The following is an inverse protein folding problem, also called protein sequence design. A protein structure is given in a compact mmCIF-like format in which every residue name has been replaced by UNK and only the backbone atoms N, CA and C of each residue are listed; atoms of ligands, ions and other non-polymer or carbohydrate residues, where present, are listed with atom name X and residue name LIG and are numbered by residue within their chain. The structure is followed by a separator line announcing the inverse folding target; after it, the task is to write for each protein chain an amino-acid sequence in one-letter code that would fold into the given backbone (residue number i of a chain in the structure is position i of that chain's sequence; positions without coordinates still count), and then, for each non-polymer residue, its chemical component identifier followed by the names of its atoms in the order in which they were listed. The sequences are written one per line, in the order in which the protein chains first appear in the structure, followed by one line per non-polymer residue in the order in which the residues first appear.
data_IF_291896566508
#
_entry.id   IF_291896566508
#
_cell.length_a   1.000
_cell.length_b   1.000
_cell.length_c   1.000
_cell.angle_alpha   90.00
_cell.angle_beta   90.00
_cell.angle_gamma   90.00
#
_symmetry.space_group_name_H-M   'P 1'
#
loop_
_entity.id
_entity.type
_entity.pdbx_description
1 polymer ?
#
# COMPACT_ATOMS: atom_id res chain seq x y z
N UNK A 1 -27.39 19.79 -10.31
CA UNK A 1 -25.83 19.92 -10.10
C UNK A 1 -24.76 19.10 -9.19
N UNK A 2 -25.16 19.10 -8.24
CA UNK A 2 -23.92 19.08 -7.40
C UNK A 2 -23.97 17.30 -7.39
N UNK A 3 -24.90 16.63 -7.57
CA UNK A 3 -24.91 15.06 -8.08
C UNK A 3 -24.11 14.58 -9.32
N UNK A 4 -24.18 15.55 -10.34
CA UNK A 4 -23.61 15.63 -11.87
C UNK A 4 -21.97 15.87 -11.50
N UNK A 5 -21.47 17.13 -10.38
CA UNK A 5 -20.32 17.03 -9.77
C UNK A 5 -19.85 16.00 -9.06
N UNK A 6 -20.41 15.11 -8.23
CA UNK A 6 -20.27 14.58 -7.24
C UNK A 6 -19.65 12.72 -7.94
N UNK A 7 -21.06 12.53 -9.41
CA UNK A 7 -20.45 11.53 -10.54
C UNK A 7 -19.31 11.83 -11.28
N UNK A 8 -19.16 13.08 -11.62
CA UNK A 8 -17.64 13.26 -12.78
C UNK A 8 -16.77 13.19 -11.23
N UNK A 9 -16.54 13.96 -10.02
CA UNK A 9 -15.69 13.14 -8.93
C UNK A 9 -14.85 11.86 -9.24
N UNK A 10 -16.18 11.25 -8.95
CA UNK A 10 -16.62 9.87 -8.66
C UNK A 10 -15.62 9.17 -9.85
N UNK A 11 -16.19 9.83 -10.95
CA UNK A 11 -15.51 9.18 -12.57
C UNK A 11 -14.19 9.27 -12.81
N UNK A 12 -13.79 10.50 -12.52
CA UNK A 12 -12.27 10.97 -12.49
C UNK A 12 -11.03 10.47 -11.00
N UNK A 13 -12.23 9.94 -10.34
CA UNK A 13 -11.37 9.20 -9.17
C UNK A 13 -10.99 7.62 -9.44
N UNK A 14 -11.75 7.51 -10.37
CA UNK A 14 -12.33 5.69 -10.24
C UNK A 14 -11.00 5.34 -11.36
N UNK A 15 -10.57 6.24 -12.48
CA UNK A 15 -8.75 5.57 -12.13
C UNK A 15 -7.94 5.66 -11.45
N UNK A 16 -7.86 6.79 -10.89
CA UNK A 16 -6.85 6.80 -9.50
C UNK A 16 -7.24 6.02 -8.16
N UNK A 17 -8.55 5.15 -8.45
CA UNK A 17 -9.03 4.47 -7.15
C UNK A 17 -8.51 2.99 -7.53
N UNK A 18 -7.88 2.50 -8.97
CA UNK A 18 -7.51 0.98 -8.94
C UNK A 18 -6.08 1.09 -8.41
N UNK A 19 -5.60 -0.28 -7.31
CA UNK A 19 -4.95 -0.68 -6.34
C UNK A 19 -3.68 -0.83 -7.03
N UNK A 20 -2.46 -0.19 -7.08
CA UNK A 20 -1.51 0.29 -7.46
C UNK A 20 -0.58 -1.34 -8.28
N UNK A 21 -0.46 -1.56 -9.38
CA UNK A 21 -0.28 -2.58 -10.29
C UNK A 21 1.32 -2.26 -10.77
N UNK A 22 1.64 -3.12 -11.68
CA UNK A 22 3.19 -2.97 -12.15
C UNK A 22 1.92 -2.41 -13.79
N UNK A 23 2.93 -1.50 -14.17
CA UNK A 23 2.35 -0.46 -15.60
C UNK A 23 2.24 -1.48 -16.46
N UNK A 24 1.48 -1.45 -17.64
CA UNK A 24 1.57 -2.26 -18.78
C UNK A 24 3.10 -1.97 -19.86
N UNK A 25 3.79 -1.16 -19.42
CA UNK A 25 5.07 -1.06 -19.94
C UNK A 25 6.48 -2.21 -19.39
N UNK A 26 5.96 -2.40 -18.28
CA UNK A 26 6.91 -2.76 -16.93
C UNK A 26 6.16 -4.07 -17.15
N UNK A 27 5.26 -4.38 -17.11
CA UNK A 27 4.51 -5.81 -17.25
C UNK A 27 4.79 -6.92 -18.69
N UNK A 28 4.78 -5.81 -20.13
CA UNK A 28 5.47 -6.24 -21.46
C UNK A 28 7.01 -6.64 -20.98
N UNK A 29 8.00 -5.49 -20.12
CA UNK A 29 9.72 -5.92 -19.88
C UNK A 29 9.57 -7.21 -19.17
N UNK A 30 8.50 -7.78 -18.13
CA UNK A 30 8.61 -8.67 -16.68
C UNK A 30 8.10 -10.28 -18.00
N UNK A 31 7.29 -10.13 -18.53
CA UNK A 31 7.23 -11.08 -19.23
C UNK A 31 8.07 -11.40 -20.63
N UNK A 32 8.86 -10.11 -21.02
CA UNK A 32 9.93 -11.05 -22.13
C UNK A 32 11.65 -11.23 -21.48
N UNK A 33 11.51 -11.17 -19.95
CA UNK A 33 12.68 -11.26 -19.38
C UNK A 33 12.94 -13.29 -18.99
N UNK A 34 14.25 -13.09 -19.86
CA UNK A 34 14.90 -14.58 -19.85
C UNK A 34 16.18 -14.86 -18.67
N UNK A 35 16.13 -15.32 -17.67
CA UNK A 35 16.94 -15.48 -16.64
C UNK A 35 16.84 -13.72 -15.69
N UNK A 36 18.50 -13.79 -15.27
CA UNK A 36 18.49 -13.03 -13.94
C UNK A 36 18.76 -11.15 -14.36
N UNK A 37 17.92 -10.82 -13.56
CA UNK A 37 17.97 -8.71 -14.43
C UNK A 37 18.22 -8.41 -13.00
N UNK A 38 19.04 -8.05 -12.07
CA UNK A 38 19.09 -7.82 -10.89
C UNK A 38 18.46 -6.42 -10.51
N UNK A 39 19.03 -5.15 -11.88
CA UNK A 39 19.18 -3.99 -11.51
C UNK A 39 18.03 -3.31 -12.02
N UNK A 40 17.52 -4.01 -12.93
CA UNK A 40 16.41 -3.95 -13.74
C UNK A 40 14.82 -3.90 -12.73
N UNK A 41 15.28 -5.24 -11.70
CA UNK A 41 14.07 -5.82 -11.12
C UNK A 41 13.85 -5.15 -9.74
N UNK A 42 15.40 -4.28 -9.49
CA UNK A 42 15.24 -3.33 -8.18
C UNK A 42 15.10 -2.14 -8.70
N UNK A 43 15.37 -1.45 -9.68
CA UNK A 43 14.64 -0.07 -9.79
C UNK A 43 13.08 -0.12 -9.84
N UNK A 44 12.81 -1.37 -10.49
CA UNK A 44 11.21 -1.25 -11.00
C UNK A 44 10.37 -1.59 -9.27
N UNK A 45 10.81 -2.48 -8.93
CA UNK A 45 10.92 -2.50 -7.10
C UNK A 45 10.63 -1.10 -6.39
N UNK A 46 11.13 -0.38 -6.47
CA UNK A 46 11.97 1.22 -6.14
C UNK A 46 10.73 1.98 -7.08
N UNK A 47 10.74 1.79 -8.01
CA UNK A 47 9.53 2.58 -8.52
C UNK A 47 8.68 1.97 -8.23
N UNK A 48 7.58 0.90 -8.23
CA UNK A 48 6.44 0.44 -7.74
C UNK A 48 6.58 1.02 -6.58
N UNK A 49 6.93 1.08 -5.33
CA UNK A 49 7.09 1.43 -4.10
C UNK A 49 6.67 3.14 -3.60
N UNK A 50 7.21 3.65 -4.76
CA UNK A 50 6.78 5.40 -4.83
C UNK A 50 5.96 5.64 -5.98
N UNK A 51 5.25 4.91 -6.61
CA UNK A 51 4.36 5.66 -7.16
C UNK A 51 3.28 4.73 -6.80
N UNK A 52 3.47 4.13 -6.01
CA UNK A 52 2.29 3.00 -4.94
C UNK A 52 1.16 4.20 -4.27
N UNK A 53 0.19 4.77 -4.44
CA UNK A 53 -0.93 5.91 -4.06
C UNK A 53 -0.89 4.76 -2.68
N UNK A 54 -1.49 3.90 -2.73
CA UNK A 54 -2.02 2.80 -1.80
C UNK A 54 -1.36 2.73 -0.81
N UNK A 55 0.17 2.61 -1.01
CA UNK A 55 1.22 2.40 -0.18
C UNK A 55 1.79 3.61 0.44
N UNK A 56 1.96 4.90 -0.23
CA UNK A 56 2.23 6.07 0.33
C UNK A 56 0.64 6.32 1.11
N UNK A 57 -0.02 6.56 1.12
CA UNK A 57 -1.40 6.71 2.04
C UNK A 57 -1.31 5.87 3.06
N UNK A 58 -1.12 4.52 3.16
CA UNK A 58 -0.92 4.11 4.32
C UNK A 58 0.38 4.14 4.82
N UNK A 59 1.38 4.77 4.55
CA UNK A 59 3.00 5.05 5.27
C UNK A 59 2.37 6.15 5.72
N UNK A 60 1.80 7.25 4.68
CA UNK A 60 1.41 8.77 5.92
C UNK A 60 0.54 8.31 6.88
N UNK A 61 -0.55 7.25 6.84
CA UNK A 61 -1.53 6.70 8.21
C UNK A 61 -0.40 6.45 9.59
N UNK A 62 0.57 5.46 8.93
CA UNK A 62 1.23 5.21 9.82
C UNK A 62 1.87 5.75 10.35
N UNK A 63 2.53 7.12 10.12
CA UNK A 63 3.32 8.26 10.89
C UNK A 63 3.22 9.62 11.18
N UNK A 64 2.11 9.31 10.39
CA UNK A 64 0.88 10.60 11.11
C UNK A 64 1.01 11.48 12.20
N UNK A 65 0.70 10.11 13.40
CA UNK A 65 1.28 10.38 15.14
C UNK A 65 2.41 9.82 15.79
N UNK A 66 3.11 9.19 14.83
CA UNK A 66 4.61 8.55 15.05
C UNK A 66 5.50 10.00 15.48
N UNK A 67 6.16 9.99 16.73
CA UNK A 67 6.58 11.38 16.71
C UNK A 67 8.36 10.75 17.01
N UNK A 68 8.34 9.84 17.15
CA UNK A 68 9.75 9.31 17.98
C UNK A 68 10.39 7.87 16.73
N UNK A 69 11.25 8.20 15.93
CA UNK A 69 12.13 7.83 15.04
C UNK A 69 12.18 6.04 15.34
N UNK A 70 12.41 5.89 16.45
CA UNK A 70 12.46 4.20 17.08
C UNK A 70 10.62 3.69 16.45
N UNK A 71 9.84 4.39 17.25
CA UNK A 71 8.51 3.81 17.00
C UNK A 71 8.26 3.84 15.11
N UNK A 72 8.35 5.08 14.31
CA UNK A 72 8.72 4.64 12.51
C UNK A 72 9.55 3.73 12.40
N UNK A 73 10.76 3.26 12.75
CA UNK A 73 11.51 2.28 12.65
C UNK A 73 11.13 1.12 12.50
N UNK A 74 10.35 0.68 13.30
CA UNK A 74 9.69 -0.65 14.41
C UNK A 74 8.59 -0.84 13.45
N UNK A 75 7.40 0.37 13.48
CA UNK A 75 6.42 0.02 12.39
C UNK A 75 6.71 -0.36 10.92
N UNK A 76 7.23 0.45 10.20
CA UNK A 76 8.61 0.17 8.89
C UNK A 76 9.01 -1.39 9.06
N UNK A 77 9.73 -1.90 9.52
CA UNK A 77 9.89 -3.13 9.76
C UNK A 77 8.75 -4.08 10.04
N UNK A 78 8.10 -4.09 10.39
CA UNK A 78 7.21 -4.76 10.65
C UNK A 78 6.49 -4.95 9.71
N UNK A 79 6.51 -3.70 8.99
CA UNK A 79 5.36 -4.01 7.44
C UNK A 79 6.25 -4.55 6.33
N UNK A 80 7.71 -4.19 6.61
CA UNK A 80 8.36 -4.98 5.58
C UNK A 80 8.89 -6.33 5.75
N UNK A 81 8.94 -6.85 7.32
CA UNK A 81 8.77 -8.19 7.14
C UNK A 81 7.61 -8.78 7.10
N UNK A 82 6.52 -8.34 7.24
CA UNK A 82 5.18 -8.73 6.72
C UNK A 82 5.37 -9.17 5.00
N UNK A 83 5.49 -7.81 4.55
CA UNK A 83 5.38 -8.34 2.88
C UNK A 83 6.12 -8.55 2.30
N UNK A 84 7.40 -8.57 2.25
CA UNK A 84 8.50 -9.35 1.60
C UNK A 84 8.43 -10.83 2.43
N UNK A 85 7.78 -11.55 3.47
CA UNK A 85 7.28 -13.09 3.51
C UNK A 85 6.41 -13.33 2.69
N UNK A 86 5.47 -12.59 2.30
CA UNK A 86 3.90 -12.87 2.07
C UNK A 86 4.49 -13.09 0.31
N UNK A 87 5.01 -11.59 -0.25
CA UNK A 87 6.01 -11.28 -1.29
C UNK A 87 6.50 -12.94 -1.97
N UNK A 88 7.13 -13.60 -1.10
CA UNK A 88 8.35 -14.65 -1.66
C UNK A 88 7.34 -15.71 -1.36
N UNK A 89 6.63 -16.30 -0.44
CA UNK A 89 5.69 -16.72 -0.38
C UNK A 89 4.51 -16.95 -1.19
N UNK A 90 4.21 -15.70 -1.69
CA UNK A 90 3.40 -15.98 -2.78
C UNK A 90 3.86 -16.41 -3.94
N UNK A 91 4.74 -16.11 -4.52
CA UNK A 91 5.23 -15.68 -5.30
C UNK A 91 5.79 -17.28 -5.93
N UNK A 92 6.67 -17.44 -4.67
CA UNK A 92 7.64 -18.92 -4.96
C UNK A 92 6.92 -20.18 -4.48
N UNK A 93 5.91 -20.30 -3.58
CA UNK A 93 4.67 -20.98 -3.45
C UNK A 93 3.45 -21.44 -3.93
N UNK A 94 3.57 -20.22 -5.09
CA UNK A 94 2.21 -20.71 -6.26
C UNK A 94 1.03 -20.37 -5.38
N UNK A 95 0.82 -19.71 -4.01
CA UNK A 95 -0.46 -19.45 -3.23
C UNK A 95 -0.99 -18.17 -3.92
N UNK A 96 -2.57 -17.84 -4.57
CA UNK A 96 -2.81 -17.18 -5.36
C UNK A 96 -4.50 -16.92 -4.46
N UNK A 97 -4.58 -15.75 -4.68
CA UNK A 97 -6.00 -15.17 -4.25
C UNK A 97 -6.55 -14.46 -4.99
N UNK A 98 -7.89 -13.73 -5.14
CA UNK A 98 -8.34 -13.09 -6.10
C UNK A 98 -8.06 -11.57 -6.01
N UNK A 99 -7.51 -11.02 -7.23
CA UNK A 99 -6.73 -9.71 -7.06
C UNK A 99 -8.16 -8.39 -6.31
N UNK A 100 -8.74 -8.19 -6.71
CA UNK A 100 -9.76 -7.54 -6.04
C UNK A 100 -10.42 -7.98 -4.44
N UNK A 101 -9.98 -8.96 -3.93
CA UNK A 101 -10.48 -9.44 -2.97
C UNK A 101 -9.36 -9.13 -1.64
N UNK A 102 -7.91 -9.22 -2.30
CA UNK A 102 -6.70 -9.08 -1.46
C UNK A 102 -6.37 -6.95 -1.59
N UNK A 103 -7.00 -6.73 -2.77
CA UNK A 103 -7.00 -5.02 -2.88
C UNK A 103 -7.87 -4.66 -2.05
N UNK A 104 -8.92 -4.99 -2.16
CA UNK A 104 -10.31 -4.12 -1.17
C UNK A 104 -9.67 -4.30 0.59
N UNK A 105 -8.62 -5.53 0.80
CA UNK A 105 -8.32 -5.98 2.65
C UNK A 105 -7.02 -4.60 2.24
N UNK A 106 -6.51 -4.02 1.39
CA UNK A 106 -5.64 -3.36 1.14
C UNK A 106 -6.08 -1.54 1.46
N UNK A 107 -6.69 -1.35 0.35
CA UNK A 107 -7.80 -0.14 1.03
C UNK A 107 -8.21 -0.50 2.20
N UNK A 108 -9.16 -1.60 3.21
CA UNK A 108 -9.40 -1.95 4.34
C UNK A 108 -8.09 -1.10 5.61
N UNK A 109 -6.94 -1.48 4.86
CA UNK A 109 -6.05 -1.07 6.02
C UNK A 109 -5.58 0.37 6.25
N UNK A 110 -5.94 1.26 5.24
CA UNK A 110 -5.78 2.39 5.14
C UNK A 110 -7.16 3.14 5.84
N UNK A 111 -8.46 2.49 5.27
CA UNK A 111 -9.65 3.10 6.33
C UNK A 111 -9.25 3.15 8.03
N UNK A 112 -9.06 2.00 8.05
CA UNK A 112 -8.29 0.98 9.68
C UNK A 112 -7.61 2.05 10.49
N UNK A 113 -6.13 2.46 9.62
CA UNK A 113 -5.23 3.36 10.10
C UNK A 113 -5.58 4.43 10.50
N UNK A 114 -6.75 5.17 9.53
CA UNK A 114 -6.88 6.42 9.66
C UNK A 114 -7.73 6.56 10.62
N UNK A 115 -9.00 5.78 10.91
CA UNK A 115 -9.79 5.72 12.03
C UNK A 115 -8.96 5.77 13.30
N UNK A 116 -8.14 4.58 13.50
CA UNK A 116 -6.99 4.19 14.61
C UNK A 116 -6.83 5.95 14.86
N UNK A 117 -5.68 6.72 13.84
CA UNK A 117 -5.07 7.49 14.43
C UNK A 117 -5.97 9.10 14.94
N UNK A 118 -7.02 8.86 14.52
CA UNK A 118 -8.53 9.82 15.23
C UNK A 118 -9.07 9.38 16.56
N UNK A 119 -8.17 8.18 17.12
CA UNK A 119 -8.45 7.52 18.51
C UNK A 119 -10.04 6.61 18.09
N UNK A 120 -10.34 6.76 17.24
CA UNK A 120 -11.47 5.61 17.01
C UNK A 120 -12.10 4.92 17.72
N UNK A 121 -10.84 4.22 17.67
CA UNK A 121 -11.27 2.38 18.64
C UNK A 121 -11.66 2.84 20.43
N UNK A 122 -10.64 3.56 20.96
CA UNK A 122 -10.55 4.11 22.03
C UNK A 122 -12.22 4.79 22.51
N UNK A 123 -12.53 5.47 21.46
CA UNK A 123 -13.94 6.80 22.10
C UNK A 123 -15.31 5.88 21.47
N UNK A 124 -15.03 5.20 20.45
CA UNK A 124 -16.30 4.07 19.93
C UNK A 124 -16.23 2.86 20.54
N UNK A 125 -15.45 1.90 20.98
CA UNK A 125 -15.40 0.76 21.52
C UNK A 125 -14.76 0.13 23.36
N UNK A 126 -13.87 1.99 23.40
CA UNK A 126 -13.35 1.78 24.57
C UNK A 126 -11.84 1.05 24.94
N UNK A 127 -11.22 0.52 23.84
CA UNK A 127 -10.39 -0.59 23.59
C UNK A 127 -9.44 0.10 22.33
N UNK A 128 -8.17 -0.11 22.57
CA UNK A 128 -7.46 0.18 21.59
C UNK A 128 -6.72 -1.76 21.14
N UNK A 129 -6.92 -1.88 19.86
CA UNK A 129 -5.75 -2.81 19.18
C UNK A 129 -4.46 -2.82 19.16
N UNK A 130 -3.88 -3.79 18.97
CA UNK A 130 -2.52 -3.95 18.97
C UNK A 130 -2.05 -3.16 17.48
N UNK A 131 -1.83 -2.02 17.56
CA UNK A 131 -1.49 -1.59 16.56
C UNK A 131 0.07 -2.30 15.80
N UNK A 132 0.66 -2.62 16.13
CA UNK A 132 2.23 -3.36 16.14
C UNK A 132 1.25 -4.30 15.04
N UNK A 133 0.89 -5.30 15.93
CA UNK A 133 0.50 -6.67 15.37
C UNK A 133 -0.55 -6.00 13.72
N UNK A 134 -1.65 -5.24 14.11
CA UNK A 134 -2.60 -4.45 13.02
C UNK A 134 -1.53 -4.48 11.90
N UNK A 135 -0.51 -3.57 11.79
CA UNK A 135 0.70 -3.17 10.76
C UNK A 135 1.73 -4.51 10.17
N UNK A 136 2.04 -5.55 10.92
CA UNK A 136 2.37 -6.80 10.34
C UNK A 136 1.62 -7.72 9.95
N UNK A 137 0.55 -7.57 9.79
CA UNK A 137 -0.87 -8.14 8.92
C UNK A 137 -1.68 -7.56 7.66
N UNK A 138 -1.10 -6.01 8.28
CA UNK A 138 -1.10 -5.27 6.63
C UNK A 138 0.01 -5.48 5.67
N UNK A 139 0.90 -5.69 6.53
CA UNK A 139 2.58 -5.78 5.40
C UNK A 139 2.18 -7.36 4.76
N UNK A 140 1.63 -8.49 5.36
CA UNK A 140 0.97 -9.67 5.14
C UNK A 140 0.41 -9.26 3.65
N UNK A 141 -0.65 -8.95 3.75
CA UNK A 141 -1.88 -8.65 2.96
C UNK A 141 -1.29 -7.76 1.62
N UNK A 142 -0.21 -6.68 1.96
CA UNK A 142 0.42 -5.82 1.06
C UNK A 142 0.95 -6.60 0.07
N UNK A 143 2.10 -7.71 0.94
CA UNK A 143 2.94 -8.39 0.23
C UNK A 143 2.25 -9.30 -0.59
N UNK A 144 1.27 -10.21 0.05
CA UNK A 144 0.10 -11.15 -0.99
C UNK A 144 -0.34 -10.34 -2.21
N UNK A 145 -1.23 -9.13 -2.13
CA UNK A 145 -1.56 -8.33 -3.01
C UNK A 145 -0.57 -8.14 -4.24
N UNK A 146 0.77 -7.66 -3.97
CA UNK A 146 1.63 -7.45 -5.14
C UNK A 146 2.32 -9.09 -5.31
N UNK A 147 2.01 -10.42 -5.05
CA UNK A 147 2.39 -11.52 -5.13
C UNK A 147 1.83 -12.39 -6.34
N UNK A 148 0.48 -11.60 -5.64
CA UNK A 148 -0.82 -12.22 -7.03
C UNK A 148 -0.78 -11.42 -8.25
N UNK A 149 -0.64 -10.17 -8.04
CA UNK A 149 -0.59 -9.58 -10.04
C UNK A 149 0.68 -9.65 -10.58
N UNK A 150 1.73 -10.17 -9.74
CA UNK A 150 3.27 -10.43 -10.36
C UNK A 150 3.37 -11.79 -11.25
N UNK A 151 2.47 -13.01 -10.50
CA UNK A 151 1.93 -14.05 -10.98
C UNK A 151 0.83 -14.25 -12.30
N UNK A 152 0.76 -13.34 -12.68
CA UNK A 152 -0.53 -13.06 -13.56
C UNK A 152 0.41 -12.69 -14.96
N UNK A 153 2.00 -12.52 -14.79
CA UNK A 153 2.72 -12.40 -15.58
C UNK A 153 3.61 -13.25 -15.77
N UNK A 154 2.81 -14.42 -15.97
CA UNK A 154 3.83 -15.85 -16.29
C UNK A 154 5.29 -15.63 -16.18
N UNK A 155 5.86 -15.14 -15.06
CA UNK A 155 7.54 -14.86 -14.74
C UNK A 155 8.29 -16.20 -15.13
N UNK A 156 9.38 -15.87 -16.25
CA UNK A 156 10.38 -17.13 -16.37
C UNK A 156 11.24 -17.69 -15.19
N UNK A 157 10.55 -19.12 -14.64
CA UNK A 157 11.59 -19.61 -14.02
C UNK A 157 12.88 -19.66 -13.71
N UNK A 158 13.41 -19.18 -15.07
CA UNK A 158 15.12 -19.03 -14.90
C UNK A 158 14.98 -17.59 -14.43
N UNK A 159 15.89 -17.41 -13.14
CA UNK A 159 16.58 -16.63 -12.72
C UNK A 159 15.57 -15.87 -11.47
N UNK A 160 13.91 -16.63 -11.84
CA UNK A 160 13.34 -16.19 -10.48
C UNK A 160 13.33 -15.60 -9.51
N UNK A 161 13.76 -16.64 -8.55
CA UNK A 161 14.31 -15.99 -7.17
C UNK A 161 15.56 -15.00 -7.33
N UNK A 162 15.88 -14.76 -7.96
CA UNK A 162 16.93 -13.59 -8.12
C UNK A 162 16.03 -12.25 -8.47
N UNK A 163 15.16 -12.30 -9.38
CA UNK A 163 14.28 -11.28 -9.79
C UNK A 163 13.66 -11.14 -8.81
N UNK A 164 13.10 -11.92 -8.09
CA UNK A 164 12.05 -11.32 -7.21
C UNK A 164 12.24 -10.56 -5.57
N UNK A 165 13.77 -11.59 -5.35
CA UNK A 165 14.99 -10.73 -4.24
C UNK A 165 15.02 -9.83 -4.60
N UNK A 166 15.33 -9.41 -6.06
CA UNK A 166 15.83 -7.81 -6.19
C UNK A 166 14.83 -6.80 -6.56
N UNK A 167 13.77 -7.38 -6.93
CA UNK A 167 12.43 -6.22 -6.54
C UNK A 167 12.04 -6.18 -5.08
N UNK A 168 12.06 -6.87 -4.18
CA UNK A 168 11.70 -6.51 -3.01
C UNK A 168 12.92 -6.04 -2.35
N UNK A 169 14.15 -6.05 -3.16
CA UNK A 169 15.15 -5.02 -2.25
C UNK A 169 14.71 -3.52 -2.41
N UNK A 170 14.26 -3.34 -3.95
CA UNK A 170 13.79 -2.15 -5.02
C UNK A 170 12.74 -1.33 -4.30
N UNK A 171 11.60 -2.46 -3.41
CA UNK A 171 10.75 -1.90 -2.97
C UNK A 171 10.90 -1.56 -1.36
N UNK A 172 12.17 -2.04 -0.82
CA UNK A 172 12.65 -1.75 0.54
C UNK A 172 13.73 -0.47 0.40
N UNK A 173 13.67 0.09 -0.90
CA UNK A 173 14.77 1.22 -1.16
C UNK A 173 13.65 2.13 -1.13
N UNK A 174 12.42 2.24 -2.10
CA UNK A 174 11.85 2.74 -2.18
C UNK A 174 11.20 3.59 -1.44
N UNK A 175 10.14 2.10 -0.26
CA UNK A 175 10.27 2.59 1.13
C UNK A 175 10.88 3.77 1.80
N UNK A 176 12.10 3.08 1.88
CA UNK A 176 12.80 4.37 2.79
C UNK A 176 12.82 5.58 2.61
N UNK A 177 12.97 5.86 0.89
CA UNK A 177 13.28 7.19 0.31
C UNK A 177 11.36 7.59 0.44
N UNK A 178 10.62 6.93 -0.32
CA UNK A 178 9.19 7.76 0.35
C UNK A 178 9.38 8.23 1.98
N UNK A 179 9.57 7.32 2.88
CA UNK A 179 9.08 7.54 4.13
C UNK A 179 10.13 8.72 5.01
N UNK A 180 11.14 8.91 4.17
CA UNK A 180 12.14 9.96 4.39
C UNK A 180 11.22 11.37 3.83
N UNK A 181 11.07 11.20 2.73
CA UNK A 181 10.40 12.18 1.99
C UNK A 181 8.94 12.68 3.01
N UNK A 182 7.88 11.67 3.21
CA UNK A 182 6.95 12.23 4.28
C UNK A 182 6.80 12.58 5.58
N UNK A 183 8.28 12.16 6.29
CA UNK A 183 8.65 12.76 7.58
C UNK A 183 9.18 13.75 7.47
N UNK A 184 9.97 14.26 6.41
CA UNK A 184 10.42 15.72 6.40
C UNK A 184 9.07 16.46 5.92
N UNK A 185 8.33 16.22 5.66
CA UNK A 185 7.06 17.03 5.04
C UNK A 185 6.00 17.00 6.10
N UNK A 186 5.88 16.06 6.76
CA UNK A 186 5.22 16.08 7.92
C UNK A 186 5.80 16.81 9.23
N UNK A 187 7.36 16.68 9.49
CA UNK A 187 8.03 17.44 10.40
C UNK A 187 8.06 18.52 9.96
N UNK A 188 8.19 19.55 8.64
CA UNK A 188 7.79 21.07 8.64
C UNK A 188 6.24 21.15 8.68
N UNK A 189 5.32 20.16 8.49
CA UNK A 189 3.74 20.68 8.23
C UNK A 189 3.36 20.67 9.67
N UNK A 190 3.67 20.06 11.37
CA UNK A 190 3.68 20.12 12.76
C UNK A 190 3.99 21.49 12.87
N UNK A 191 5.00 22.45 12.72
CA UNK A 191 5.09 23.44 12.73
C UNK A 191 4.43 24.40 12.65
N UNK A 192 3.35 24.53 11.50
CA UNK A 192 2.07 24.94 11.44
C UNK A 192 0.85 25.16 11.98
N UNK A 193 0.81 26.79 12.54
CA UNK A 193 -0.78 26.78 13.19
C UNK A 193 -1.82 26.06 12.44
N UNK A 194 -2.90 25.29 13.54
CA UNK A 194 -3.91 24.51 13.29
C UNK A 194 -3.60 23.10 12.64
N UNK A 195 -2.21 22.84 12.68
CA UNK A 195 -2.05 21.48 12.60
C UNK A 195 -2.78 20.53 13.04
N UNK A 196 -3.30 20.34 14.23
CA UNK A 196 -4.09 19.31 15.15
C UNK A 196 -6.23 19.64 14.25
N UNK A 197 -6.22 20.26 13.64
CA UNK A 197 -7.28 20.79 12.91
C UNK A 197 -7.52 19.92 11.68
N UNK A 198 -6.35 20.21 10.70
CA UNK A 198 -5.70 19.67 9.80
C UNK A 198 -5.76 18.19 9.95
N UNK A 199 -4.84 17.72 11.05
CA UNK A 199 -5.03 16.42 11.22
C UNK A 199 -6.10 15.78 11.12
N UNK A 200 -7.44 15.97 12.02
CA UNK A 200 -8.72 15.04 11.86
C UNK A 200 -8.83 15.26 10.70
N UNK A 201 -9.29 16.52 9.73
CA UNK A 201 -9.49 16.90 8.10
C UNK A 201 -8.74 15.86 7.47
N UNK A 202 -7.59 15.54 7.33
CA UNK A 202 -6.76 14.69 6.64
C UNK A 202 -6.97 13.31 6.79
N UNK A 203 -7.22 12.85 8.20
CA UNK A 203 -7.38 11.62 8.72
C UNK A 203 -8.78 11.19 7.90
N UNK A 204 -10.07 11.60 8.08
CA UNK A 204 -10.81 11.51 7.73
C UNK A 204 -11.14 11.78 6.01
N UNK A 205 -10.34 12.48 4.97
CA UNK A 205 -10.08 12.59 3.75
C UNK A 205 -9.62 10.62 3.42
N UNK A 206 -8.30 10.63 4.54
CA UNK A 206 -7.51 9.53 4.29
C UNK A 206 -8.69 8.06 4.41
N UNK A 207 -9.87 8.19 5.32
CA UNK A 207 -10.31 7.20 5.42
C UNK A 207 -11.30 7.32 4.82
N UNK A 208 -12.46 8.00 3.91
CA UNK A 208 -13.09 8.18 3.30
C UNK A 208 -12.56 7.63 1.68
N UNK A 209 -11.16 7.77 0.97
CA UNK A 209 -10.26 7.41 0.39
C UNK A 209 -9.98 5.56 0.58
N UNK A 210 -9.56 5.40 1.41
CA UNK A 210 -9.79 4.08 2.07
C UNK A 210 -11.18 3.00 2.03
N UNK A 211 -12.27 3.39 2.45
CA UNK A 211 -13.45 3.16 2.34
C UNK A 211 -14.06 3.04 0.36
N UNK A 212 -13.70 4.24 -0.25
CA UNK A 212 -13.72 4.39 -1.40
C UNK A 212 -12.88 2.98 -2.33
N UNK A 213 -11.57 3.43 -2.18
CA UNK A 213 -11.01 2.02 -2.44
C UNK A 213 -11.67 0.40 -2.11
N UNK A 214 -12.08 0.33 -1.21
CA UNK A 214 -12.81 -1.26 -0.63
C UNK A 214 -14.08 -0.98 -1.18
N UNK A 215 -15.15 -0.27 -1.47
CA UNK A 215 -15.85 -0.27 -2.00
C UNK A 215 -15.92 -0.17 -3.80
N UNK A 216 -14.90 -0.02 -4.23
CA UNK A 216 -14.56 0.19 -5.68
C UNK A 216 -13.78 -1.31 -6.52
N UNK A 217 -13.16 -1.76 -5.18
CA UNK A 217 -12.57 -3.46 -5.28
C UNK A 217 -13.41 -4.42 -4.89
N UNK A 218 -14.53 -4.21 -4.18
CA UNK A 218 -15.68 -5.42 -3.93
C UNK A 218 -16.65 -5.14 -5.10
N UNK A 219 -17.25 -3.88 -5.69
CA UNK A 219 -17.45 -3.83 -7.01
C UNK A 219 -17.04 -4.50 -8.10
N UNK A 220 -15.89 -4.26 -8.93
CA UNK A 220 -15.15 -5.02 -9.04
C UNK A 220 -15.08 -6.60 -9.23
N UNK A 221 -15.29 -7.28 -7.63
CA UNK A 221 -15.18 -8.48 -7.66
C UNK A 221 -16.53 -9.05 -8.00
N UNK A 222 -17.68 -8.41 -7.87
CA UNK A 222 -19.11 -8.58 -8.21
C UNK A 222 -19.77 -8.28 -8.91
N UNK A 223 -19.04 -7.60 -10.10
CA UNK A 223 -19.48 -7.47 -11.57
C UNK A 223 -18.55 -8.03 -12.46
N UNK A 224 -17.09 -8.70 -11.53
CA UNK A 224 -16.74 -9.09 -13.00
C UNK A 224 -16.49 -10.60 -13.28
N UNK A 225 -17.85 -11.30 -12.29
CA UNK A 225 -18.01 -12.66 -11.91
C UNK A 225 -19.47 -12.86 -12.89
#
# INVERSE_FOLDING_TARGET
MPAALAVLLLAVLSDAVSAHGVSGKDAVFLQGLQGRAIVPLMYLGAKHMVTGYDHLLFLVGVIFFLHKLKDVVQYVSLFTIGHSATLLLGVLGGVRAHPYLIDAIIGFSVAYKAFENMDGFKRFFGYQPNTRLAVLVFGLFHGFGLATKLQEFELSPNGLVANIVSFNVGVEIGQGLALTGVLIALSYWRTRPGFLHHSFATNAIVMACGFLLVGFQLSGYFLAV
#
